data_IF_844080735344
#
_entry.id   IF_844080735344
#
_cell.length_a   1.000
_cell.length_b   1.000
_cell.length_c   1.000
_cell.angle_alpha   90.00
_cell.angle_beta   90.00
_cell.angle_gamma   90.00
#
_symmetry.space_group_name_H-M   'P 1'
#
loop_
_entity.id
_entity.type
_entity.pdbx_description
1 polymer ?
#
# COMPACT_ATOMS: atom_id res chain seq x y z
N UNK A 1 -4.95 -10.96 -9.71
CA UNK A 1 -4.70 -11.31 -8.68
C UNK A 1 -5.46 -12.48 -7.61
N UNK A 2 -4.91 -12.78 -6.56
CA UNK A 2 -4.93 -14.02 -5.93
C UNK A 2 -4.92 -14.11 -4.79
N UNK A 3 -5.82 -15.25 -3.49
CA UNK A 3 -4.94 -14.44 -1.91
C UNK A 3 -3.82 -14.13 -1.72
N UNK A 4 -2.95 -14.71 -1.97
CA UNK A 4 -1.72 -14.30 -1.59
C UNK A 4 -1.39 -13.42 -1.67
N UNK A 5 -1.39 -12.33 -2.91
CA UNK A 5 -1.12 -10.72 -3.20
C UNK A 5 -1.62 -10.16 -2.15
N UNK A 6 -3.28 -10.33 -1.46
CA UNK A 6 -3.90 -9.57 -0.82
C UNK A 6 -2.96 -9.78 0.59
N UNK A 7 -2.68 -11.11 0.99
CA UNK A 7 -1.79 -11.24 2.27
C UNK A 7 -0.49 -10.50 2.06
N UNK A 8 0.27 -10.48 1.35
CA UNK A 8 1.03 -9.84 0.87
C UNK A 8 1.31 -8.38 0.90
N UNK A 9 -0.02 -7.85 0.03
CA UNK A 9 -0.45 -6.04 0.31
C UNK A 9 -0.32 -5.79 1.67
N UNK A 10 -1.17 -6.65 2.72
CA UNK A 10 -1.40 -6.38 3.93
C UNK A 10 -0.14 -6.20 4.77
N UNK A 11 0.84 -7.31 4.50
CA UNK A 11 1.52 -7.53 5.61
C UNK A 11 2.57 -6.57 5.02
N UNK A 12 2.53 -6.25 3.64
CA UNK A 12 3.67 -5.10 3.65
C UNK A 12 3.12 -3.41 4.31
N UNK A 13 1.55 -3.28 4.21
CA UNK A 13 1.22 -2.03 4.56
C UNK A 13 1.20 -2.08 5.95
N UNK A 14 1.37 -3.40 7.03
CA UNK A 14 1.69 -3.26 8.36
C UNK A 14 2.89 -2.62 8.72
N UNK A 15 3.82 -3.81 7.70
CA UNK A 15 4.99 -3.25 8.03
C UNK A 15 5.40 -1.93 7.96
N UNK A 16 5.43 -1.42 6.63
CA UNK A 16 5.45 0.05 6.37
C UNK A 16 4.94 1.02 7.24
N UNK A 17 3.67 0.94 8.29
CA UNK A 17 3.03 1.54 9.05
C UNK A 17 4.18 1.74 10.45
N UNK A 18 4.83 0.79 10.73
CA UNK A 18 5.47 1.05 11.87
C UNK A 18 6.43 1.41 11.44
N UNK A 19 6.94 1.49 10.60
CA UNK A 19 7.97 2.51 9.74
C UNK A 19 7.51 4.31 10.39
N UNK A 20 6.88 4.37 10.71
CA UNK A 20 6.13 6.07 10.87
C UNK A 20 6.32 6.42 12.15
N UNK A 21 6.37 7.63 12.44
CA UNK A 21 7.06 8.09 13.56
C UNK A 21 5.96 7.49 14.49
N UNK A 22 5.53 7.82 15.62
CA UNK A 22 4.19 7.57 16.36
C UNK A 22 2.96 8.34 16.12
N UNK A 23 3.48 9.72 16.02
CA UNK A 23 2.53 10.64 15.61
C UNK A 23 1.82 10.61 14.63
N UNK A 24 2.22 10.13 13.86
CA UNK A 24 2.05 10.27 11.91
C UNK A 24 1.66 8.46 11.37
N UNK A 25 1.90 7.94 12.83
CA UNK A 25 1.67 6.48 12.58
C UNK A 25 0.15 6.09 12.13
N UNK A 26 -0.30 5.48 11.04
CA UNK A 26 -1.44 5.24 9.88
C UNK A 26 -2.72 4.69 11.23
N UNK A 27 -4.16 5.14 11.17
CA UNK A 27 -5.00 4.86 11.83
C UNK A 27 -5.35 3.32 11.49
N UNK A 28 -6.24 2.37 11.80
CA UNK A 28 -6.47 1.34 10.92
C UNK A 28 -7.27 1.28 9.87
N UNK A 29 -8.25 2.57 9.58
CA UNK A 29 -8.72 2.69 8.36
C UNK A 29 -7.92 3.14 7.17
N UNK A 30 -6.85 3.92 8.06
CA UNK A 30 -5.95 4.06 6.39
C UNK A 30 -4.93 3.12 6.04
N UNK A 31 -4.80 2.33 6.84
CA UNK A 31 -4.37 0.64 6.39
C UNK A 31 -5.11 0.39 5.51
N UNK A 32 -6.48 -0.16 5.93
CA UNK A 32 -7.18 -0.54 5.09
C UNK A 32 -6.98 0.28 3.75
N UNK A 33 -7.33 1.67 3.67
CA UNK A 33 -7.40 2.08 2.71
C UNK A 33 -6.46 2.22 1.65
N UNK A 34 -5.26 2.44 2.53
CA UNK A 34 -3.77 2.44 1.18
C UNK A 34 -3.95 1.27 1.27
N UNK A 35 -4.42 -0.36 1.60
CA UNK A 35 -3.84 -1.71 0.97
C UNK A 35 -4.90 -2.00 -0.25
N UNK A 36 -6.63 -1.11 -0.02
CA UNK A 36 -7.16 -1.15 -1.17
C UNK A 36 -6.25 -0.21 -2.46
N UNK A 37 -5.95 1.01 -2.14
CA UNK A 37 -5.23 1.43 -3.06
C UNK A 37 -4.22 0.67 -3.81
N UNK A 38 -3.21 0.16 -2.98
CA UNK A 38 -2.15 -0.52 -3.59
C UNK A 38 -2.48 -1.26 -4.42
N UNK A 39 -3.45 -2.38 -3.58
CA UNK A 39 -4.37 -3.41 -4.45
C UNK A 39 -4.90 -3.04 -6.22
N UNK A 40 -5.25 -2.05 -6.05
CA UNK A 40 -6.31 -1.68 -7.62
C UNK A 40 -4.97 -0.90 -8.04
N UNK A 41 -3.31 -0.50 -7.80
CA UNK A 41 -2.75 -0.13 -8.55
C UNK A 41 -2.14 -1.18 -9.10
N UNK A 42 -1.75 -1.90 -8.51
CA UNK A 42 -1.19 -3.31 -8.90
C UNK A 42 -2.22 -3.95 -9.95
N UNK A 43 -3.34 -4.28 -9.52
CA UNK A 43 -4.21 -4.77 -10.73
C UNK A 43 -4.66 -3.57 -11.78
N UNK A 44 -4.23 -2.18 -12.05
CA UNK A 44 -4.16 -1.74 -13.01
C UNK A 44 -3.12 -2.13 -14.18
N UNK A 45 -1.93 -2.27 -13.26
CA UNK A 45 -0.65 -2.48 -13.98
C UNK A 45 -0.42 -4.03 -14.48
N UNK A 46 -1.43 -5.11 -14.08
CA UNK A 46 -1.41 -6.79 -14.80
C UNK A 46 -1.70 -6.49 -16.56
N UNK A 47 -2.55 -5.49 -16.74
CA UNK A 47 -3.34 -5.35 -18.15
C UNK A 47 -1.71 -5.08 -18.98
N UNK A 48 -0.27 -4.08 -18.38
CA UNK A 48 0.49 -4.01 -18.81
C UNK A 48 2.01 -5.20 -18.73
N UNK A 49 1.61 -6.15 -18.06
CA UNK A 49 2.54 -7.76 -17.65
C UNK A 49 3.21 -7.16 -16.49
N UNK A 50 3.05 -6.26 -15.58
CA UNK A 50 3.49 -6.08 -14.88
C UNK A 50 2.60 -6.42 -13.31
N UNK A 51 3.86 -6.51 -12.22
CA UNK A 51 3.31 -7.73 -11.20
C UNK A 51 3.80 -6.41 -9.68
N UNK A 52 3.18 -7.33 -8.77
CA UNK A 52 3.37 -6.93 -7.49
C UNK A 52 5.35 -6.76 -7.29
N UNK A 53 5.58 -7.66 -7.30
CA UNK A 53 7.76 -7.62 -7.65
C UNK A 53 8.39 -6.89 -8.06
N UNK A 54 7.68 -6.22 -9.34
CA UNK A 54 8.18 -5.47 -10.44
C UNK A 54 8.17 -3.68 -9.84
N UNK A 55 7.09 -3.29 -9.18
CA UNK A 55 7.29 -1.89 -7.54
C UNK A 55 8.14 -2.14 -6.73
N UNK A 56 8.53 -3.20 -5.93
CA UNK A 56 9.22 -3.48 -4.96
C UNK A 56 10.74 -3.01 -5.57
N UNK A 57 11.10 -3.29 -6.61
CA UNK A 57 12.49 -2.83 -7.34
C UNK A 57 12.34 -1.11 -7.72
N UNK A 58 11.26 -0.53 -7.68
CA UNK A 58 10.95 0.71 -8.05
C UNK A 58 10.97 1.67 -6.85
N UNK A 59 10.21 1.56 -5.25
CA UNK A 59 10.26 2.32 -4.46
C UNK A 59 9.33 1.69 -3.22
N UNK A 60 8.85 2.07 -2.12
CA UNK A 60 8.37 1.78 -0.88
C UNK A 60 6.49 2.49 -1.43
N UNK A 61 6.64 1.47 -2.21
CA UNK A 61 4.71 2.02 -2.72
C UNK A 61 3.85 1.05 -1.69
N UNK A 62 4.16 0.49 -0.74
CA UNK A 62 3.49 0.58 0.59
C UNK A 62 3.38 1.79 1.02
N UNK A 63 4.45 3.00 1.81
CA UNK A 63 4.60 3.47 2.27
C UNK A 63 4.09 4.40 1.90
N UNK A 64 3.71 4.64 0.22
CA UNK A 64 3.22 6.03 -0.76
C UNK A 64 1.65 5.97 -0.65
N UNK A 65 0.91 4.54 -0.58
CA UNK A 65 0.28 4.01 -0.46
C UNK A 65 -0.36 5.13 0.80
N UNK A 66 0.43 4.63 1.61
CA UNK A 66 -0.26 5.45 3.02
C UNK A 66 -0.25 7.07 3.49
N UNK A 67 1.30 7.46 3.01
CA UNK A 67 0.63 9.18 2.62
C UNK A 67 0.14 9.60 1.68
N UNK A 68 -0.33 9.17 0.74
CA UNK A 68 -1.71 9.11 -0.33
C UNK A 68 -3.38 9.39 0.69
N UNK A 69 -3.55 8.14 1.23
CA UNK A 69 -4.27 8.66 2.03
C UNK A 69 -4.64 9.70 3.11
N UNK A 70 -3.61 9.65 4.10
CA UNK A 70 -3.32 10.44 4.89
C UNK A 70 -3.21 12.15 4.50
N UNK A 71 -2.76 12.15 3.19
CA UNK A 71 -2.85 13.80 2.83
C UNK A 71 -4.44 13.82 2.13
N UNK A 72 -5.09 12.73 1.61
CA UNK A 72 -6.54 12.61 1.31
C UNK A 72 -7.42 12.97 2.65
N UNK A 73 -7.30 12.50 4.01
CA UNK A 73 -7.68 12.59 5.13
C UNK A 73 -7.95 13.84 5.55
N UNK A 74 -6.61 14.62 4.98
CA UNK A 74 -6.26 16.01 5.84
C UNK A 74 -6.65 17.29 4.69
N UNK A 75 -7.40 16.95 3.99
CA UNK A 75 -8.45 17.85 2.93
C UNK A 75 -9.18 17.61 2.73
#
# INVERSE_FOLDING_TARGET
MNQSNLNDIATRIAYAAEQFTPSHRPSGRQKADAAAVLRDMVQATEIHGLSFADFDGIGDFPRMAIQLIQHRDKH
#
